data_IF_987530612088
#
_entry.id   IF_987530612088
#
_cell.length_a   1.000
_cell.length_b   1.000
_cell.length_c   1.000
_cell.angle_alpha   90.00
_cell.angle_beta   90.00
_cell.angle_gamma   90.00
#
_symmetry.space_group_name_H-M   'P 1'
#
loop_
_entity.id
_entity.type
_entity.pdbx_description
1 polymer ?
#
# COMPACT_ATOMS: atom_id res chain seq x y z
N UNK A 1 41.02 -10.94 -32.04
CA UNK A 1 40.44 -11.00 -30.93
C UNK A 1 40.36 -13.08 -31.27
N UNK A 2 41.28 -13.75 -30.08
CA UNK A 2 40.84 -14.83 -29.77
C UNK A 2 39.26 -15.37 -29.52
N UNK A 3 38.41 -16.22 -29.92
CA UNK A 3 37.61 -16.71 -29.84
C UNK A 3 37.75 -17.87 -29.49
N UNK A 4 37.35 -18.03 -28.01
CA UNK A 4 36.92 -18.93 -27.48
C UNK A 4 35.49 -19.48 -27.65
N UNK A 5 36.51 -21.21 -27.79
CA UNK A 5 35.41 -22.41 -28.44
C UNK A 5 33.99 -22.28 -27.51
N UNK A 6 33.43 -23.10 -27.85
CA UNK A 6 31.97 -23.25 -27.00
C UNK A 6 32.67 -24.60 -26.14
N UNK A 7 33.20 -25.17 -26.45
CA UNK A 7 33.54 -26.31 -25.58
C UNK A 7 34.49 -25.52 -24.17
N UNK A 8 35.27 -24.77 -25.08
CA UNK A 8 36.06 -23.70 -23.68
C UNK A 8 35.30 -23.37 -22.42
N UNK A 9 33.87 -22.82 -22.94
CA UNK A 9 33.26 -21.71 -22.23
C UNK A 9 32.22 -22.83 -21.49
N UNK A 10 31.84 -24.49 -21.96
CA UNK A 10 31.65 -25.30 -21.36
C UNK A 10 32.22 -26.07 -19.85
N UNK A 11 33.47 -25.94 -20.55
CA UNK A 11 34.63 -26.56 -19.49
C UNK A 11 34.91 -25.42 -18.66
N UNK A 12 34.34 -24.54 -18.70
CA UNK A 12 34.75 -23.48 -17.49
C UNK A 12 33.68 -23.24 -16.53
N UNK A 13 32.37 -23.44 -17.10
CA UNK A 13 31.15 -23.21 -16.61
C UNK A 13 31.19 -24.45 -15.34
N UNK A 14 31.59 -25.73 -15.98
CA UNK A 14 31.55 -26.99 -15.73
C UNK A 14 32.30 -27.49 -14.75
N UNK A 15 34.09 -26.05 -14.48
CA UNK A 15 34.82 -26.32 -13.63
C UNK A 15 34.11 -25.29 -12.11
N UNK A 16 33.57 -24.31 -12.76
CA UNK A 16 33.15 -23.31 -11.48
C UNK A 16 31.91 -23.07 -11.47
N UNK A 17 30.89 -24.23 -11.93
CA UNK A 17 29.56 -24.32 -11.25
C UNK A 17 29.25 -26.02 -10.90
N UNK A 18 29.81 -26.44 -11.32
CA UNK A 18 29.43 -28.35 -10.68
C UNK A 18 30.16 -28.29 -9.74
N UNK A 19 31.52 -27.89 -9.38
CA UNK A 19 32.26 -27.73 -7.85
C UNK A 19 33.18 -29.33 -8.27
N UNK A 20 33.42 -30.04 -9.26
CA UNK A 20 34.36 -30.57 -9.71
C UNK A 20 36.10 -30.30 -9.13
N UNK A 21 36.24 -30.94 -8.27
CA UNK A 21 37.45 -31.01 -7.60
C UNK A 21 38.37 -31.23 -8.54
N UNK A 22 38.90 -30.25 -8.69
CA UNK A 22 40.26 -29.59 -9.73
C UNK A 22 41.21 -30.57 -8.60
N UNK A 23 41.90 -31.82 -9.28
CA UNK A 23 43.19 -32.64 -8.25
C UNK A 23 44.18 -31.28 -8.24
N UNK A 24 44.80 -31.31 -7.09
CA UNK A 24 45.67 -30.16 -6.56
C UNK A 24 46.46 -30.35 -7.06
N UNK A 25 46.75 -29.98 -8.25
CA UNK A 25 48.43 -29.43 -8.47
C UNK A 25 48.52 -28.10 -8.80
N UNK A 26 49.71 -27.86 -7.68
CA UNK A 26 49.69 -26.34 -7.68
C UNK A 26 49.69 -25.47 -8.74
N UNK A 27 48.42 -24.49 -8.77
CA UNK A 27 48.63 -23.70 -10.14
C UNK A 27 49.23 -22.40 -9.15
N UNK A 28 50.65 -21.96 -9.71
CA UNK A 28 50.81 -20.92 -9.07
C UNK A 28 50.19 -19.75 -9.93
N UNK A 29 49.37 -18.99 -9.46
CA UNK A 29 48.58 -17.85 -10.18
C UNK A 29 50.09 -16.67 -10.75
N UNK A 30 50.55 -16.99 -11.62
CA UNK A 30 51.19 -16.10 -11.55
C UNK A 30 50.60 -14.88 -12.18
N UNK A 31 50.93 -14.13 -12.23
CA UNK A 31 50.66 -12.32 -12.60
C UNK A 31 49.99 -12.69 -14.04
N UNK A 32 51.18 -12.90 -14.74
CA UNK A 32 50.69 -13.31 -16.20
C UNK A 32 49.44 -14.45 -16.66
N UNK A 33 49.43 -15.83 -15.48
CA UNK A 33 48.74 -16.43 -16.03
C UNK A 33 46.96 -15.34 -15.64
N UNK A 34 46.75 -14.70 -14.44
CA UNK A 34 45.88 -14.32 -14.21
C UNK A 34 45.25 -13.06 -15.21
N UNK A 35 46.39 -12.54 -15.99
CA UNK A 35 46.13 -11.76 -17.31
C UNK A 35 45.83 -12.20 -18.04
N UNK A 36 46.20 -13.33 -18.70
CA UNK A 36 45.32 -14.09 -19.46
C UNK A 36 44.13 -14.92 -19.42
N UNK A 37 44.09 -15.04 -18.34
CA UNK A 37 42.54 -15.21 -17.74
C UNK A 37 41.69 -14.38 -17.97
N UNK A 38 41.62 -13.20 -18.28
CA UNK A 38 40.99 -11.92 -18.04
C UNK A 38 41.25 -11.59 -19.31
N UNK A 39 41.96 -11.52 -20.13
CA UNK A 39 41.96 -11.52 -21.74
C UNK A 39 40.85 -12.94 -22.02
N UNK A 40 40.41 -13.92 -21.69
CA UNK A 40 39.80 -14.89 -22.08
C UNK A 40 38.48 -14.39 -21.95
N UNK A 41 38.26 -13.83 -20.38
CA UNK A 41 36.39 -13.65 -20.15
C UNK A 41 36.56 -12.26 -20.67
N UNK A 42 36.05 -12.06 -22.41
CA UNK A 42 35.63 -11.43 -23.34
C UNK A 42 34.90 -10.41 -22.46
N UNK A 43 33.83 -10.79 -21.96
CA UNK A 43 32.28 -10.12 -21.14
C UNK A 43 32.16 -10.32 -20.07
N UNK A 44 32.30 -9.76 -18.94
CA UNK A 44 31.22 -10.36 -18.00
C UNK A 44 30.08 -9.21 -17.98
N UNK A 45 28.81 -10.50 -17.73
CA UNK A 45 27.61 -10.29 -17.77
C UNK A 45 26.94 -9.85 -16.07
N UNK A 46 26.57 -9.33 -15.93
CA UNK A 46 26.63 -9.34 -14.52
C UNK A 46 24.71 -8.67 -15.20
N UNK A 47 23.73 -9.95 -14.69
CA UNK A 47 22.74 -10.40 -14.24
C UNK A 47 22.15 -9.30 -13.56
N UNK A 48 21.33 -8.28 -13.83
CA UNK A 48 20.45 -7.46 -13.14
C UNK A 48 19.34 -7.47 -13.11
N UNK A 49 18.34 -7.90 -12.04
CA UNK A 49 17.18 -7.74 -12.15
C UNK A 49 16.04 -5.80 -11.84
N UNK A 50 15.64 -5.08 -12.64
CA UNK A 50 15.36 -4.32 -12.52
C UNK A 50 13.87 -4.25 -11.14
N UNK A 51 13.87 -3.85 -10.54
CA UNK A 51 12.80 -3.75 -9.40
C UNK A 51 11.99 -2.34 -10.17
N UNK A 52 10.68 -3.02 -10.19
CA UNK A 52 9.41 -1.55 -11.03
C UNK A 52 8.68 -1.21 -9.32
N UNK A 53 8.61 -0.62 -9.26
CA UNK A 53 6.99 -0.34 -8.24
C UNK A 53 5.74 0.08 -9.17
N UNK A 54 5.00 -1.63 -8.60
CA UNK A 54 3.99 -1.99 -8.97
C UNK A 54 2.58 -1.33 -8.33
N UNK A 55 3.09 0.03 -7.48
CA UNK A 55 1.75 0.56 -7.15
C UNK A 55 2.15 1.64 -6.81
N UNK A 56 2.41 2.66 -8.38
CA UNK A 56 3.05 4.31 -8.40
C UNK A 56 1.68 4.95 -7.73
N UNK A 57 -0.12 4.50 -7.91
CA UNK A 57 -0.81 5.42 -7.43
C UNK A 57 -0.77 5.91 -5.90
N UNK A 58 0.11 4.86 -5.20
CA UNK A 58 0.10 5.12 -3.49
C UNK A 58 1.35 5.75 -3.49
N UNK A 59 2.11 6.41 -4.67
CA UNK A 59 2.90 7.25 -3.92
C UNK A 59 2.42 9.01 -3.89
N UNK A 60 2.78 9.45 -2.69
CA UNK A 60 2.04 11.06 -2.62
C UNK A 60 3.20 11.98 -3.34
N UNK A 61 3.10 12.86 -2.92
CA UNK A 61 3.53 14.29 -3.40
C UNK A 61 5.12 13.86 -2.73
N UNK A 62 6.33 15.01 -3.11
CA UNK A 62 7.63 15.06 -2.41
C UNK A 62 7.39 16.26 -1.55
N UNK A 63 7.23 16.01 0.01
CA UNK A 63 7.24 16.93 0.96
C UNK A 63 8.12 17.99 1.26
N UNK A 64 8.36 18.90 0.21
CA UNK A 64 9.56 20.00 0.61
C UNK A 64 9.97 20.55 1.92
N UNK A 65 8.59 20.86 2.65
CA UNK A 65 8.41 21.50 3.70
C UNK A 65 7.60 20.75 5.05
N UNK A 66 8.44 20.38 6.19
CA UNK A 66 7.75 19.55 7.21
C UNK A 66 7.20 18.70 6.91
N UNK A 67 6.98 17.20 8.00
CA UNK A 67 7.21 15.88 8.13
C UNK A 67 5.76 15.34 8.23
N UNK A 68 4.77 16.33 8.47
CA UNK A 68 2.98 15.83 8.96
C UNK A 68 2.57 16.31 8.02
N UNK A 69 1.39 15.58 7.52
CA UNK A 69 0.31 15.74 6.80
C UNK A 69 -0.67 16.01 7.63
N UNK A 70 -1.71 16.94 7.49
CA UNK A 70 -3.09 17.60 8.26
C UNK A 70 -4.03 17.26 7.37
N UNK A 71 -5.09 16.26 7.37
CA UNK A 71 -6.07 15.68 6.61
C UNK A 71 -7.52 17.08 7.34
N UNK A 72 -7.95 17.85 6.76
CA UNK A 72 -9.60 18.28 7.07
C UNK A 72 -10.42 17.48 6.52
N UNK A 73 -11.53 17.12 6.81
CA UNK A 73 -13.01 16.95 6.22
C UNK A 73 -14.07 17.39 6.90
N UNK A 74 -14.83 18.07 5.94
CA UNK A 74 -16.14 19.07 6.14
C UNK A 74 -17.44 17.83 5.65
N UNK A 75 -18.12 17.75 6.28
CA UNK A 75 -19.05 16.97 5.86
C UNK A 75 -20.22 17.60 5.54
N UNK A 76 -21.55 17.12 4.72
CA UNK A 76 -22.10 17.66 4.17
C UNK A 76 -23.18 18.84 5.33
N UNK A 77 -23.27 19.90 4.64
CA UNK A 77 -24.54 20.69 5.50
C UNK A 77 -26.00 20.07 5.53
N UNK A 78 -27.13 19.83 6.68
CA UNK A 78 -27.83 19.46 5.89
C UNK A 78 -28.68 20.70 5.58
N UNK A 79 -29.76 20.51 4.37
CA UNK A 79 -30.27 21.35 4.40
C UNK A 79 -31.67 22.12 5.15
N UNK A 80 -32.12 22.95 5.20
CA UNK A 80 -32.68 23.45 6.44
C UNK A 80 -33.80 24.33 5.61
N UNK A 81 -35.03 24.43 6.25
CA UNK A 81 -36.35 24.76 5.92
C UNK A 81 -36.30 26.22 5.83
N UNK A 82 -36.57 27.20 4.69
CA UNK A 82 -36.66 28.71 4.53
C UNK A 82 -37.29 28.84 5.48
N UNK A 83 -37.07 29.64 5.95
CA UNK A 83 -37.69 30.70 7.52
C UNK A 83 -38.65 31.29 6.92
N UNK A 84 -40.04 30.97 7.15
CA UNK A 84 -41.56 32.10 6.66
C UNK A 84 -41.16 33.57 7.30
N UNK A 85 -41.44 34.34 7.13
CA UNK A 85 -40.73 35.98 7.22
C UNK A 85 -42.01 35.76 7.97
N UNK A 86 -43.01 35.50 8.29
CA UNK A 86 -44.61 36.08 8.93
C UNK A 86 -44.03 35.31 10.09
N UNK A 87 -43.19 34.06 10.77
CA UNK A 87 -43.12 33.68 11.64
C UNK A 87 -42.44 33.82 12.82
N UNK A 88 -42.46 33.56 14.32
CA UNK A 88 -41.55 33.75 15.38
C UNK A 88 -40.21 33.00 14.83
N UNK A 89 -39.65 32.36 14.31
CA UNK A 89 -38.69 31.66 13.52
C UNK A 89 -37.96 32.72 12.76
N UNK A 90 -38.38 34.02 12.80
CA UNK A 90 -37.45 34.54 11.66
C UNK A 90 -36.42 35.11 12.82
N UNK A 91 -36.57 35.05 13.43
CA UNK A 91 -35.24 34.90 14.77
C UNK A 91 -34.29 33.79 14.65
N UNK A 92 -34.55 32.77 14.17
CA UNK A 92 -33.46 31.77 13.69
C UNK A 92 -33.09 32.18 12.69
N UNK A 93 -33.39 32.83 12.16
CA UNK A 93 -32.56 33.11 10.44
C UNK A 93 -31.08 33.80 11.06
N UNK A 94 -31.28 34.66 12.01
CA UNK A 94 -30.01 35.41 12.53
C UNK A 94 -29.12 34.38 13.40
N UNK A 95 -29.39 32.70 13.60
CA UNK A 95 -28.71 32.48 14.26
C UNK A 95 -27.09 31.52 14.08
N UNK A 96 -26.14 32.02 15.01
CA UNK A 96 -25.01 31.43 14.38
C UNK A 96 -25.33 29.86 14.24
N UNK A 97 -25.12 29.54 13.09
CA UNK A 97 -25.08 28.01 12.91
C UNK A 97 -23.37 27.05 12.96
N UNK A 98 -22.72 26.57 14.04
CA UNK A 98 -21.55 25.92 13.89
C UNK A 98 -22.24 25.14 12.76
N UNK A 99 -20.50 25.36 12.05
CA UNK A 99 -20.08 24.50 11.13
C UNK A 99 -20.11 22.89 11.26
N UNK A 100 -20.04 22.44 10.05
CA UNK A 100 -20.12 20.55 9.86
C UNK A 100 -18.92 20.70 10.57
N UNK A 101 -18.85 19.30 11.91
CA UNK A 101 -18.00 18.54 12.36
C UNK A 101 -16.47 18.34 11.46
N UNK A 102 -15.24 18.78 11.57
CA UNK A 102 -14.37 18.77 10.82
C UNK A 102 -13.55 17.81 11.54
N UNK A 103 -13.18 16.46 11.46
CA UNK A 103 -12.44 15.60 12.03
C UNK A 103 -11.01 16.23 11.42
N UNK A 104 -10.27 16.06 12.26
CA UNK A 104 -9.06 16.01 11.89
C UNK A 104 -8.02 15.29 12.05
N UNK A 105 -7.06 14.63 11.09
CA UNK A 105 -6.23 13.21 11.15
C UNK A 105 -4.87 14.01 10.91
N UNK A 106 -3.72 12.91 11.49
CA UNK A 106 -2.32 12.98 11.31
C UNK A 106 -1.83 12.43 10.46
N UNK A 107 -0.94 12.47 9.63
CA UNK A 107 -0.01 11.38 8.83
C UNK A 107 1.05 10.83 9.73
N UNK A 108 1.67 9.51 9.87
CA UNK A 108 2.30 8.72 10.46
C UNK A 108 3.71 9.27 10.40
N UNK A 109 4.93 10.01 10.72
CA UNK A 109 6.68 9.86 9.93
C UNK A 109 6.99 8.27 10.50
N UNK A 110 7.60 8.14 9.62
CA UNK A 110 8.14 6.84 9.37
C UNK A 110 9.49 6.69 9.78
N UNK A 111 10.49 5.95 10.82
CA UNK A 111 11.54 6.04 11.49
C UNK A 111 12.18 6.34 9.72
N UNK A 112 13.62 7.64 9.55
CA UNK A 112 14.62 7.43 8.90
C UNK A 112 15.03 6.25 8.66
N UNK A 113 16.03 5.71 7.27
CA UNK A 113 16.40 4.47 6.73
C UNK A 113 17.56 4.95 6.22
N UNK A 114 18.79 4.26 6.15
CA UNK A 114 20.06 4.19 5.55
C UNK A 114 19.87 3.23 4.58
N UNK A 115 20.39 2.96 3.51
CA UNK A 115 20.60 1.97 2.55
C UNK A 115 22.48 1.83 2.45
N UNK A 116 23.41 1.23 2.75
CA UNK A 116 24.52 1.47 2.87
C UNK A 116 25.24 0.35 1.66
N UNK A 117 26.18 0.32 1.11
CA UNK A 117 26.82 -0.54 0.35
C UNK A 117 28.53 0.02 0.53
N UNK A 118 29.78 -1.08 0.43
CA UNK A 118 30.71 -0.82 0.26
C UNK A 118 31.10 -1.41 -0.70
N UNK A 119 32.33 -0.65 -1.71
CA UNK A 119 33.19 -1.17 -2.93
C UNK A 119 34.54 -0.84 -2.53
N UNK A 120 34.92 -1.96 -1.97
CA UNK A 120 36.59 -2.01 -1.93
C UNK A 120 37.43 -1.46 -3.41
N UNK A 121 38.43 -1.06 -3.55
CA UNK A 121 38.76 -0.58 -4.70
C UNK A 121 39.93 -1.77 -4.94
N UNK A 122 40.33 -3.03 -4.29
CA UNK A 122 41.15 -3.92 -4.65
C UNK A 122 40.31 -4.80 -6.04
N UNK A 123 38.63 -5.10 -5.67
CA UNK A 123 37.75 -5.27 -6.49
C UNK A 123 37.13 -5.20 -7.96
N UNK A 124 37.11 -3.65 -7.81
CA UNK A 124 37.20 -2.34 -8.66
C UNK A 124 38.58 -2.83 -9.67
N UNK A 125 39.77 -2.42 -8.83
CA UNK A 125 41.29 -2.82 -9.90
C UNK A 125 41.08 -4.38 -10.54
N UNK A 126 40.77 -5.03 -9.65
CA UNK A 126 40.50 -6.38 -10.37
C UNK A 126 39.63 -6.40 -11.71
N UNK A 127 38.23 -5.75 -11.47
CA UNK A 127 37.18 -6.09 -12.17
C UNK A 127 37.56 -5.13 -13.50
N UNK A 128 38.20 -4.16 -13.75
CA UNK A 128 38.19 -3.00 -14.53
C UNK A 128 39.70 -2.74 -15.06
N UNK A 129 39.60 -3.11 -16.36
CA UNK A 129 40.70 -2.94 -17.24
C UNK A 129 40.41 -1.81 -18.09
N UNK A 130 39.47 -1.09 -18.25
CA UNK A 130 38.77 0.51 -19.21
C UNK A 130 38.20 1.02 -18.41
N UNK A 131 38.27 2.09 -18.08
CA UNK A 131 37.49 3.35 -17.80
C UNK A 131 35.83 3.39 -17.99
N UNK A 132 35.24 2.72 -19.20
CA UNK A 132 34.00 2.29 -19.42
C UNK A 132 33.13 1.24 -18.58
N UNK A 133 34.23 0.05 -18.15
CA UNK A 133 34.09 -0.76 -17.23
C UNK A 133 33.79 -0.39 -15.77
N UNK A 134 34.42 0.55 -15.00
CA UNK A 134 34.75 1.48 -13.77
C UNK A 134 33.32 1.45 -13.89
N UNK A 135 33.15 2.45 -14.46
CA UNK A 135 32.04 3.57 -14.93
C UNK A 135 30.75 2.58 -14.58
N UNK A 136 30.39 1.68 -15.49
CA UNK A 136 29.19 0.70 -15.51
C UNK A 136 29.59 -0.19 -14.37
N UNK A 137 30.13 -0.49 -13.39
CA UNK A 137 30.76 -1.28 -12.77
C UNK A 137 29.99 -0.15 -11.14
N UNK A 138 30.22 1.19 -10.94
CA UNK A 138 29.55 1.75 -10.39
C UNK A 138 28.58 2.15 -10.42
N UNK A 139 28.14 2.60 -11.72
CA UNK A 139 26.32 2.86 -11.69
C UNK A 139 25.99 1.88 -11.26
N UNK A 140 26.17 0.20 -11.92
CA UNK A 140 25.42 -1.06 -11.47
C UNK A 140 25.08 -0.91 -9.95
N UNK A 141 26.46 -0.25 -9.25
CA UNK A 141 26.40 -0.90 -7.70
C UNK A 141 25.51 0.59 -7.22
N UNK A 142 25.18 2.03 -7.74
CA UNK A 142 24.75 3.05 -7.25
C UNK A 142 23.24 2.40 -7.69
N UNK A 143 22.78 1.68 -8.91
CA UNK A 143 21.48 1.44 -9.03
C UNK A 143 21.06 0.25 -8.04
N UNK A 144 21.72 -0.70 -7.45
CA UNK A 144 21.38 -1.34 -6.51
C UNK A 144 20.85 -0.57 -5.12
N UNK A 145 21.25 0.11 -4.94
CA UNK A 145 21.18 1.25 -3.90
C UNK A 145 19.73 1.89 -4.10
N UNK A 146 19.31 2.30 -4.92
CA UNK A 146 17.89 2.34 -5.79
C UNK A 146 17.06 1.49 -5.67
N UNK A 147 17.44 0.47 -6.30
CA UNK A 147 16.32 -0.65 -6.24
C UNK A 147 16.38 -1.25 -5.17
N UNK A 148 17.15 -1.10 -4.51
CA UNK A 148 17.22 -1.60 -2.61
C UNK A 148 15.41 -0.99 -1.93
N UNK A 149 15.81 0.58 -2.18
CA UNK A 149 15.05 2.03 -1.77
C UNK A 149 13.26 1.25 -2.62
N UNK A 150 13.34 0.94 -3.97
CA UNK A 150 12.55 0.62 -4.33
C UNK A 150 11.78 -0.58 -3.63
N UNK A 151 12.30 -1.84 -3.66
CA UNK A 151 12.26 -3.24 -2.72
C UNK A 151 11.30 -2.56 -1.50
N UNK A 152 12.01 -1.42 -0.64
CA UNK A 152 11.50 -1.51 0.60
C UNK A 152 10.40 -0.51 0.85
N UNK A 153 9.93 0.26 0.00
CA UNK A 153 8.93 1.51 -0.49
C UNK A 153 8.13 0.36 -0.88
N UNK A 154 8.11 -0.44 -1.81
CA UNK A 154 7.15 -1.40 -1.78
C UNK A 154 6.58 -2.14 -0.99
N UNK A 155 7.40 -2.99 0.00
CA UNK A 155 7.13 -3.32 1.37
C UNK A 155 6.36 -2.56 2.50
N UNK A 156 6.30 -1.06 2.78
CA UNK A 156 6.11 -0.18 3.34
C UNK A 156 4.35 -0.34 2.57
N UNK A 157 4.39 -0.01 1.27
CA UNK A 157 3.39 0.21 0.70
C UNK A 157 2.21 -1.18 1.16
N UNK A 158 2.87 -1.98 1.30
CA UNK A 158 1.92 -3.38 1.86
C UNK A 158 1.63 -3.23 3.34
N UNK A 159 2.74 -2.96 3.95
CA UNK A 159 2.01 -2.53 5.37
C UNK A 159 1.41 -1.75 5.64
N UNK A 160 0.90 -0.39 4.68
CA UNK A 160 0.32 0.40 4.90
C UNK A 160 -1.55 -0.07 4.53
N UNK A 161 -1.11 -0.92 3.56
CA UNK A 161 -2.70 -1.58 3.14
C UNK A 161 -3.12 -2.56 4.26
N UNK A 162 -2.03 -3.22 5.11
CA UNK A 162 -2.55 -3.99 5.96
C UNK A 162 -2.84 -3.16 7.24
N UNK A 163 -2.38 -1.99 7.42
CA UNK A 163 -3.16 -1.31 8.88
C UNK A 163 -4.13 -0.56 8.59
N UNK A 164 -4.50 0.01 6.84
CA UNK A 164 -5.90 0.21 6.28
C UNK A 164 -6.46 -1.11 6.60
N UNK A 165 -6.51 -1.88 6.50
CA UNK A 165 -7.20 -3.78 6.53
C UNK A 165 -7.48 -3.97 8.13
N UNK A 166 -6.95 -3.73 9.11
CA UNK A 166 -6.47 -3.70 10.32
C UNK A 166 -7.79 -2.78 11.17
N UNK A 167 -7.53 -1.73 11.10
CA UNK A 167 -8.49 -0.46 11.03
C UNK A 167 -9.43 -0.76 10.98
N UNK A 168 -10.07 -1.06 9.90
CA UNK A 168 -11.55 -1.06 9.15
C UNK A 168 -12.12 -2.85 10.15
N UNK A 169 -10.93 -3.72 10.02
CA UNK A 169 -11.31 -4.71 11.53
C UNK A 169 -11.58 -4.33 12.27
N UNK A 170 -10.71 -3.37 13.04
CA UNK A 170 -10.95 -3.17 15.04
C UNK A 170 -12.02 -2.02 15.22
N UNK A 171 -12.38 -1.69 13.62
CA UNK A 171 -13.81 -0.70 13.76
C UNK A 171 -14.99 -1.51 13.85
N UNK A 172 -14.60 -2.73 12.87
CA UNK A 172 -16.30 -3.79 12.91
C UNK A 172 -16.20 -4.63 14.06
N UNK A 173 -14.78 -4.80 14.61
CA UNK A 173 -14.97 -5.93 15.91
C UNK A 173 -15.06 -5.24 17.18
N UNK A 174 -15.93 -3.89 17.30
CA UNK A 174 -16.16 -3.51 18.93
C UNK A 174 -17.01 -4.49 19.32
N UNK A 175 -16.90 -4.45 20.67
CA UNK A 175 -17.24 -5.12 21.50
C UNK A 175 -18.34 -4.61 22.50
N UNK A 176 -18.00 -2.59 22.78
CA UNK A 176 -19.18 -1.97 23.49
C UNK A 176 -20.61 -1.74 22.91
N UNK A 177 -21.23 -2.08 23.53
CA UNK A 177 -22.63 -2.28 23.21
C UNK A 177 -23.62 -1.03 23.67
N UNK A 178 -24.69 -0.47 22.37
CA UNK A 178 -24.93 0.68 22.90
C UNK A 178 -26.21 0.45 23.60
N UNK A 179 -26.21 1.66 24.54
CA UNK A 179 -27.04 1.69 25.89
C UNK A 179 -27.41 3.38 25.52
N UNK A 180 -29.11 3.10 25.85
CA UNK A 180 -29.54 4.67 25.86
C UNK A 180 -29.41 5.92 26.79
N UNK A 181 -29.35 4.82 28.15
CA UNK A 181 -28.66 6.04 29.24
C UNK A 181 -27.38 6.33 29.10
N UNK A 182 -26.79 5.90 28.25
CA UNK A 182 -25.00 6.06 28.66
C UNK A 182 -24.68 7.18 27.37
N UNK A 183 -23.49 8.20 27.96
CA UNK A 183 -23.46 9.03 26.92
C UNK A 183 -22.14 8.52 26.19
N UNK A 184 -21.91 9.19 24.88
CA UNK A 184 -20.52 8.76 23.60
C UNK A 184 -20.23 9.80 23.77
N UNK A 185 -19.24 10.11 23.19
CA UNK A 185 -18.40 10.79 23.22
C UNK A 185 -17.88 10.29 21.55
N UNK A 186 -18.06 11.69 20.59
CA UNK A 186 -17.47 11.34 19.32
C UNK A 186 -16.56 10.55 18.51
N UNK A 187 -16.57 9.98 17.59
CA UNK A 187 -15.72 8.77 16.96
C UNK A 187 -15.84 7.44 18.26
N UNK A 188 -16.67 7.26 18.62
CA UNK A 188 -16.66 6.41 19.51
C UNK A 188 -17.47 5.02 18.70
N UNK A 189 -16.88 3.87 18.79
CA UNK A 189 -17.67 2.76 17.92
C UNK A 189 -18.09 1.98 18.88
N UNK A 190 -19.10 1.61 18.36
CA UNK A 190 -20.60 1.17 18.98
C UNK A 190 -21.41 -0.24 18.34
N UNK A 191 -21.61 -1.17 18.68
CA UNK A 191 -22.24 -2.05 18.97
C UNK A 191 -23.67 -2.18 19.04
N UNK A 192 -24.37 -2.65 17.99
CA UNK A 192 -26.10 -2.72 18.47
C UNK A 192 -26.56 -3.90 19.02
N UNK A 193 -27.34 -4.11 19.80
CA UNK A 193 -27.55 -5.11 20.67
C UNK A 193 -28.49 -6.36 20.13
N UNK A 194 -29.27 -6.00 19.23
CA UNK A 194 -29.98 -7.03 18.17
C UNK A 194 -29.97 -7.41 16.85
N UNK A 195 -29.39 -5.81 16.71
CA UNK A 195 -28.96 -6.57 14.97
C UNK A 195 -28.08 -6.51 14.65
N UNK A 196 -26.80 -7.02 15.74
CA UNK A 196 -25.69 -6.78 16.07
C UNK A 196 -24.49 -5.85 14.50
N UNK A 197 -25.53 -5.11 14.26
CA UNK A 197 -24.42 -3.85 13.46
C UNK A 197 -23.43 -3.17 14.51
N UNK A 198 -23.13 -2.81 13.41
CA UNK A 198 -21.51 -1.67 13.66
C UNK A 198 -22.13 -0.29 12.98
N UNK A 199 -21.50 0.37 14.66
CA UNK A 199 -21.43 2.15 13.73
C UNK A 199 -20.44 3.31 15.03
N UNK A 200 -20.53 4.25 14.32
CA UNK A 200 -19.84 5.02 14.98
C UNK A 200 -20.64 6.05 15.41
N UNK A 201 -20.36 7.10 16.27
CA UNK A 201 -21.17 8.46 16.97
C UNK A 201 -20.32 9.26 16.05
N UNK A 202 -21.22 9.98 15.09
CA UNK A 202 -20.98 11.09 14.59
C UNK A 202 -21.53 12.36 14.90
N UNK A 203 -22.31 12.34 15.88
CA UNK A 203 -22.53 13.50 16.87
C UNK A 203 -22.88 13.68 17.86
N UNK A 204 -22.35 14.19 19.40
CA UNK A 204 -22.37 13.82 20.97
C UNK A 204 -23.26 13.54 20.71
N UNK A 205 -23.38 12.38 21.31
CA UNK A 205 -24.84 11.46 22.34
C UNK A 205 -24.55 11.85 23.87
N UNK A 206 -25.24 12.21 24.62
CA UNK A 206 -26.15 12.67 25.55
C UNK A 206 -26.92 11.31 26.04
N UNK A 207 -26.61 10.87 27.58
CA UNK A 207 -27.89 10.06 27.92
C UNK A 207 -29.37 10.61 27.55
N UNK A 208 -29.65 9.31 27.26
CA UNK A 208 -31.38 9.08 26.53
C UNK A 208 -31.84 10.53 25.28
N UNK A 209 -30.93 10.82 24.57
CA UNK A 209 -31.23 11.71 23.61
C UNK A 209 -31.68 10.88 22.25
N UNK A 210 -31.61 9.47 22.34
CA UNK A 210 -32.58 8.80 21.22
C UNK A 210 -33.27 7.40 22.13
N UNK A 211 -34.12 6.48 22.08
CA UNK A 211 -34.97 5.39 22.86
C UNK A 211 -34.72 4.44 22.39
N UNK A 212 -33.75 4.09 21.16
CA UNK A 212 -33.25 2.62 20.68
C UNK A 212 -32.11 3.18 20.05
N UNK A 213 -31.50 1.87 19.27
CA UNK A 213 -30.20 2.49 18.40
C UNK A 213 -30.99 2.61 17.13
N UNK A 214 -32.49 2.31 16.80
CA UNK A 214 -32.91 2.82 15.45
C UNK A 214 -32.94 4.17 15.52
N UNK A 215 -33.33 4.56 16.56
CA UNK A 215 -33.71 5.85 16.61
C UNK A 215 -32.90 6.92 16.62
N UNK A 216 -31.51 6.44 17.59
CA UNK A 216 -30.40 6.79 17.39
C UNK A 216 -29.96 7.42 15.85
N UNK A 217 -29.62 6.41 15.06
CA UNK A 217 -29.23 6.32 13.77
C UNK A 217 -29.94 7.45 13.30
N UNK A 218 -31.58 7.41 13.01
CA UNK A 218 -32.78 8.00 12.61
C UNK A 218 -32.48 9.75 12.98
N UNK A 219 -32.16 9.77 13.93
CA UNK A 219 -31.56 10.93 14.49
C UNK A 219 -30.23 12.07 13.96
N UNK A 220 -29.76 10.86 13.35
CA UNK A 220 -28.00 10.89 13.07
C UNK A 220 -27.10 11.40 14.17
N UNK A 221 -27.16 10.35 14.99
CA UNK A 221 -26.06 10.13 16.25
C UNK A 221 -25.02 8.92 16.15
N UNK A 222 -25.39 8.53 15.10
CA UNK A 222 -24.93 6.94 15.02
C UNK A 222 -25.03 6.85 13.43
N UNK A 223 -23.88 6.65 12.68
CA UNK A 223 -23.47 5.91 11.65
C UNK A 223 -23.17 4.64 11.42
N UNK A 224 -24.34 3.94 10.82
CA UNK A 224 -23.95 2.15 10.79
C UNK A 224 -22.85 1.91 9.61
N UNK A 225 -21.60 1.79 9.98
CA UNK A 225 -20.88 0.74 9.42
C UNK A 225 -21.21 -0.28 8.25
N UNK A 226 -20.04 -0.43 6.98
CA UNK A 226 -20.29 -1.45 6.24
C UNK A 226 -18.55 -1.31 5.50
N UNK A 227 -17.78 -1.72 6.72
CA UNK A 227 -16.16 -1.70 6.17
C UNK A 227 -16.17 -2.80 6.19
N UNK A 228 -16.64 -4.17 6.63
CA UNK A 228 -16.04 -5.25 6.01
C UNK A 228 -17.46 -6.18 5.69
N UNK A 229 -16.79 -7.22 4.60
CA UNK A 229 -17.25 -8.19 4.51
C UNK A 229 -17.00 -9.37 4.52
N UNK A 230 -17.75 -10.10 5.10
CA UNK A 230 -17.42 -11.69 4.90
C UNK A 230 -18.21 -12.81 3.87
N UNK A 231 -17.21 -13.21 3.13
CA UNK A 231 -17.54 -13.47 1.73
C UNK A 231 -16.73 -14.63 1.43
N UNK A 232 -16.86 -15.84 0.51
CA UNK A 232 -16.40 -16.75 -0.13
C UNK A 232 -15.09 -16.42 -0.57
N UNK A 233 -13.78 -17.22 -0.33
CA UNK A 233 -12.73 -16.84 -1.25
C UNK A 233 -12.89 -17.12 -2.54
N UNK A 234 -12.63 -16.14 -3.56
CA UNK A 234 -12.73 -16.90 -4.80
C UNK A 234 -11.74 -18.04 -5.55
N UNK A 235 -12.38 -19.27 -5.40
CA UNK A 235 -11.25 -20.40 -5.55
C UNK A 235 -11.71 -21.43 -6.46
N UNK A 236 -12.99 -20.79 -6.47
CA UNK A 236 -14.02 -21.36 -7.78
C UNK A 236 -14.77 -20.39 -8.50
N UNK A 237 -15.33 -21.20 -9.74
CA UNK A 237 -16.54 -20.43 -10.39
C UNK A 237 -17.37 -19.35 -9.64
N UNK A 238 -18.08 -20.66 -8.94
CA UNK A 238 -19.26 -19.71 -8.13
C UNK A 238 -18.58 -18.54 -6.73
N UNK A 239 -17.61 -19.30 -6.54
CA UNK A 239 -17.30 -17.54 -5.57
C UNK A 239 -16.46 -16.91 -5.92
N UNK A 240 -16.08 -16.90 -7.00
CA UNK A 240 -15.86 -15.94 -7.58
C UNK A 240 -16.79 -15.07 -8.73
N UNK A 241 -17.53 -15.57 -9.17
CA UNK A 241 -18.68 -14.64 -9.48
C UNK A 241 -19.72 -14.03 -8.12
N UNK A 242 -19.70 -14.61 -7.07
CA UNK A 242 -20.43 -14.20 -6.51
C UNK A 242 -19.37 -13.11 -5.54
N UNK A 243 -17.86 -13.22 -5.73
CA UNK A 243 -17.28 -12.04 -5.56
C UNK A 243 -17.17 -11.05 -6.08
N UNK A 244 -16.82 -10.90 -7.75
CA UNK A 244 -17.31 -10.09 -8.46
C UNK A 244 -18.58 -9.29 -8.65
N UNK A 245 -19.95 -10.02 -8.33
CA UNK A 245 -21.01 -9.37 -7.77
C UNK A 245 -20.89 -8.46 -6.96
N UNK A 246 -20.59 -9.02 -5.74
CA UNK A 246 -20.06 -7.82 -4.56
C UNK A 246 -19.42 -7.22 -4.74
N UNK A 247 -18.13 -6.91 -5.67
CA UNK A 247 -17.43 -5.84 -5.92
C UNK A 247 -18.43 -4.59 -7.02
N UNK A 248 -18.92 -5.25 -7.41
CA UNK A 248 -19.58 -4.29 -8.50
C UNK A 248 -20.69 -3.81 -7.70
N UNK A 249 -21.58 -4.08 -6.36
CA UNK A 249 -22.40 -3.46 -5.61
C UNK A 249 -21.72 -2.40 -4.91
N UNK A 250 -21.04 -2.60 -4.37
CA UNK A 250 -19.40 -1.62 -3.20
C UNK A 250 -19.02 -0.49 -4.19
N UNK A 251 -18.51 -1.01 -5.84
CA UNK A 251 -18.14 0.15 -6.83
C UNK A 251 -19.25 0.80 -7.08
N UNK A 252 -20.43 1.01 -6.97
CA UNK A 252 -21.75 1.22 -7.55
C UNK A 252 -22.22 2.29 -6.21
N UNK A 253 -22.05 1.84 -5.19
CA UNK A 253 -22.02 2.82 -3.88
C UNK A 253 -21.07 3.49 -3.43
N UNK A 254 -19.64 3.28 -4.44
CA UNK A 254 -18.67 4.07 -3.79
C UNK A 254 -18.55 5.77 -4.91
N UNK A 255 -19.43 5.17 -6.17
CA UNK A 255 -19.74 5.91 -6.75
C UNK A 255 -20.69 6.80 -6.48
N UNK A 256 -21.36 6.84 -5.75
CA UNK A 256 -22.28 7.61 -5.72
C UNK A 256 -22.14 8.25 -3.90
N UNK A 257 -22.93 9.37 -4.04
CA UNK A 257 -22.95 9.77 -2.01
C UNK A 257 -23.24 8.87 -1.15
N UNK A 258 -22.09 8.34 -0.12
CA UNK A 258 -22.69 6.91 0.54
C UNK A 258 -21.94 7.41 2.16
N UNK A 259 -22.78 6.81 3.34
CA UNK A 259 -21.85 7.11 3.97
C UNK A 259 -21.43 5.77 4.46
N UNK A 260 -21.33 5.37 5.68
CA UNK A 260 -20.22 4.08 6.47
C UNK A 260 -19.48 3.52 5.87
N UNK A 261 -18.62 3.78 5.19
CA UNK A 261 -17.51 3.12 3.87
C UNK A 261 -16.20 4.19 4.68
N UNK A 262 -16.56 4.91 5.65
CA UNK A 262 -15.62 5.59 6.22
C UNK A 262 -15.26 5.15 7.47
N UNK A 263 -13.65 5.19 7.51
CA UNK A 263 -13.48 4.85 9.54
C UNK A 263 -14.19 5.73 10.46
N UNK A 264 -14.65 7.14 9.94
CA UNK A 264 -15.62 8.14 10.78
C UNK A 264 -16.89 8.13 10.05
N UNK A 265 -17.32 7.79 9.56
CA UNK A 265 -18.64 6.99 9.23
C UNK A 265 -18.85 8.53 8.39
N UNK A 266 -18.52 9.29 7.39
CA UNK A 266 -18.84 10.53 6.92
C UNK A 266 -19.21 10.26 5.65
N UNK A 267 -19.97 11.40 5.19
CA UNK A 267 -20.65 10.85 3.82
C UNK A 267 -19.46 11.46 2.25
N UNK A 268 -19.39 10.23 2.22
CA UNK A 268 -18.32 10.12 0.76
C UNK A 268 -19.23 10.55 -0.13
N UNK A 269 -17.95 11.46 -1.25
CA UNK A 269 -19.03 11.97 -2.24
C UNK A 269 -18.26 10.49 -3.18
N UNK A 270 -18.61 10.95 -4.71
CA UNK A 270 -18.37 9.83 -5.91
C UNK A 270 -16.68 9.89 -5.97
N UNK A 271 -16.24 8.69 -5.95
CA UNK A 271 -15.13 8.59 -6.29
C UNK A 271 -14.88 7.74 -7.30
N UNK A 272 -13.53 8.24 -8.04
CA UNK A 272 -13.28 7.77 -9.57
C UNK A 272 -11.86 6.93 -9.53
N UNK A 273 -10.81 7.18 -8.68
CA UNK A 273 -9.76 6.98 -7.75
C UNK A 273 -9.40 5.57 -7.11
N UNK A 274 -10.44 4.82 -7.07
CA UNK A 274 -10.64 3.11 -6.20
C UNK A 274 -9.73 2.32 -7.27
N UNK A 275 -9.18 1.53 -6.14
CA UNK A 275 -8.24 0.14 -6.58
C UNK A 275 -8.63 -0.99 -5.97
N UNK A 276 -8.59 -1.98 -6.51
CA UNK A 276 -8.93 -2.88 -5.67
C UNK A 276 -7.72 -3.96 -5.42
N UNK A 277 -6.88 -3.65 -4.27
CA UNK A 277 -5.93 -5.01 -4.17
C UNK A 277 -6.48 -6.00 -3.77
N UNK A 278 -5.64 -6.92 -4.31
CA UNK A 278 -6.45 -8.61 -3.89
C UNK A 278 -4.69 -9.82 -3.69
N UNK A 279 -5.04 -10.34 -3.06
CA UNK A 279 -3.78 -11.40 -2.99
C UNK A 279 -3.68 -12.22 -4.54
N UNK A 280 -2.19 -12.56 -4.91
CA UNK A 280 -1.78 -12.63 -6.36
C UNK A 280 -2.13 -13.76 -6.48
N UNK A 281 -2.41 -14.69 -5.59
CA UNK A 281 -2.91 -16.01 -5.75
C UNK A 281 -4.34 -16.18 -6.45
N UNK A 282 -5.42 -14.96 -5.89
CA UNK A 282 -6.71 -15.18 -6.35
C UNK A 282 -6.88 -14.49 -7.57
N UNK A 283 -6.13 -13.65 -8.35
CA UNK A 283 -5.85 -13.31 -9.37
C UNK A 283 -5.48 -13.94 -10.85
N UNK A 284 -4.53 -14.87 -10.27
CA UNK A 284 -4.51 -15.87 -11.59
C UNK A 284 -6.01 -16.16 -11.76
N UNK A 285 -6.53 -16.55 -10.63
CA UNK A 285 -7.11 -17.70 -10.40
C UNK A 285 -8.88 -16.91 -11.37
N UNK A 286 -9.05 -15.62 -11.22
CA UNK A 286 -9.81 -15.10 -11.45
C UNK A 286 -9.57 -14.99 -12.76
N UNK A 287 -8.80 -14.75 -13.59
CA UNK A 287 -8.29 -14.60 -14.58
C UNK A 287 -8.61 -16.06 -15.35
N UNK A 288 -7.76 -16.80 -15.43
CA UNK A 288 -8.22 -18.02 -15.83
C UNK A 288 -9.63 -18.68 -15.63
N UNK A 289 -10.69 -18.72 -14.96
CA UNK A 289 -11.79 -19.32 -14.20
C UNK A 289 -12.85 -18.71 -14.77
N UNK A 290 -12.66 -17.14 -14.69
CA UNK A 290 -13.76 -16.26 -14.66
C UNK A 290 -14.23 -15.71 -15.65
N UNK A 291 -12.75 -15.06 -16.16
CA UNK A 291 -12.95 -15.20 -18.30
C UNK A 291 -13.35 -15.81 -18.94
N UNK A 292 -11.97 -17.43 -18.66
CA UNK A 292 -13.00 -18.47 -19.40
C UNK A 292 -14.42 -19.07 -19.10
N UNK A 293 -14.79 -18.56 -18.31
CA UNK A 293 -16.47 -18.77 -18.05
C UNK A 293 -17.28 -17.37 -19.23
N UNK A 294 -16.53 -16.68 -19.38
CA UNK A 294 -16.74 -15.36 -20.07
C UNK A 294 -16.83 -15.33 -21.38
N UNK A 295 -16.64 -16.37 -22.27
CA UNK A 295 -15.82 -16.08 -23.52
C UNK A 295 -17.08 -15.77 -24.25
N UNK A 296 -18.80 -15.75 -24.13
CA UNK A 296 -19.26 -15.06 -25.03
C UNK A 296 -19.86 -13.96 -24.51
N UNK A 297 -18.90 -12.76 -23.82
CA UNK A 297 -19.82 -11.17 -23.74
C UNK A 297 -18.43 -10.83 -23.58
N UNK A 298 -18.73 -9.67 -23.93
CA UNK A 298 -17.88 -8.15 -23.58
C UNK A 298 -17.92 -7.35 -22.84
N UNK A 299 -17.33 -7.64 -21.84
CA UNK A 299 -17.51 -7.36 -20.48
C UNK A 299 -16.33 -7.14 -19.46
N UNK A 300 -15.83 -6.17 -19.30
CA UNK A 300 -15.00 -5.91 -18.32
C UNK A 300 -15.38 -6.42 -17.03
N UNK A 301 -14.66 -7.29 -16.68
CA UNK A 301 -14.98 -8.51 -15.02
C UNK A 301 -15.03 -7.05 -14.24
N UNK A 302 -13.65 -6.67 -14.49
CA UNK A 302 -13.49 -5.91 -12.55
C UNK A 302 -13.88 -4.58 -12.96
N UNK A 303 -14.71 -3.82 -11.94
CA UNK A 303 -15.54 -2.80 -12.80
C UNK A 303 -14.28 -1.35 -11.95
N UNK A 304 -13.29 -2.23 -11.45
CA UNK A 304 -11.86 -1.43 -10.96
C UNK A 304 -10.74 -1.51 -11.42
N UNK A 305 -9.57 -0.95 -11.44
CA UNK A 305 -8.10 -1.32 -11.64
C UNK A 305 -8.14 -2.28 -10.30
N UNK A 306 -7.25 -3.73 -10.78
CA UNK A 306 -7.08 -4.59 -10.12
C UNK A 306 -5.19 -4.47 -9.50
N UNK A 307 -4.91 -4.76 -8.38
CA UNK A 307 -3.24 -4.57 -8.36
C UNK A 307 -2.92 -6.31 -7.39
N UNK A 308 -1.71 -6.52 -7.43
CA UNK A 308 -1.88 -7.80 -6.88
C UNK A 308 -1.43 -7.52 -5.29
N UNK A 309 -0.69 -8.22 -4.54
CA UNK A 309 -0.78 -7.97 -3.57
C UNK A 309 -0.13 -9.27 -3.14
N UNK A 310 1.18 -9.50 -2.37
CA UNK A 310 1.54 -10.51 -1.70
C UNK A 310 1.11 -11.05 -0.38
N UNK A 311 0.79 -10.13 0.35
CA UNK A 311 -0.05 -10.38 2.31
C UNK A 311 -0.63 -8.93 2.18
N UNK A 312 -1.41 -9.11 3.15
CA UNK A 312 -1.86 -7.92 4.40
C UNK A 312 -1.15 -7.67 5.48
N UNK A 313 0.14 -7.86 5.28
CA UNK A 313 0.80 -7.89 6.37
C UNK A 313 0.34 -8.54 8.12
N UNK A 314 0.20 -7.84 9.06
CA UNK A 314 0.00 -8.31 10.53
C UNK A 314 -1.92 -8.16 10.12
N UNK A 315 -2.11 -8.04 9.31
CA UNK A 315 -3.34 -8.60 9.12
C UNK A 315 -4.43 -10.09 9.27
N UNK A 316 -5.17 -10.04 9.80
CA UNK A 316 -6.01 -11.36 9.93
C UNK A 316 -5.74 -12.01 8.73
N UNK A 317 -5.18 -13.38 8.75
CA UNK A 317 -4.82 -14.17 7.47
C UNK A 317 -6.00 -14.30 6.62
N UNK A 318 -7.21 -13.99 7.31
CA UNK A 318 -8.31 -14.64 6.34
C UNK A 318 -8.93 -13.27 5.53
N UNK A 319 -8.15 -12.44 5.92
CA UNK A 319 -8.18 -11.13 4.68
C UNK A 319 -7.84 -11.48 3.13
N UNK A 320 -8.24 -10.94 2.34
CA UNK A 320 -7.91 -11.48 1.07
C UNK A 320 -7.70 -10.38 -0.04
N UNK A 321 -8.86 -9.53 0.17
CA UNK A 321 -9.03 -8.31 -0.59
C UNK A 321 -9.19 -7.05 -0.15
N UNK A 322 -8.74 -5.62 0.07
CA UNK A 322 -9.24 -4.48 -0.19
C UNK A 322 -9.41 -3.72 -1.28
N UNK A 323 -10.84 -2.75 -1.73
CA UNK A 323 -11.10 -1.89 -2.15
C UNK A 323 -10.97 -0.71 -1.45
N UNK A 324 -10.26 0.44 -1.67
CA UNK A 324 -9.63 1.61 -1.65
C UNK A 324 -9.84 2.75 -2.08
N UNK A 325 -10.15 4.27 -1.49
CA UNK A 325 -9.70 5.25 -2.56
C UNK A 325 -8.34 5.70 -2.18
N UNK A 326 -7.39 5.34 -3.60
CA UNK A 326 -5.96 5.37 -3.72
C UNK A 326 -5.55 6.82 -2.89
N UNK A 327 -6.67 8.49 -2.86
CA UNK A 327 -6.16 9.47 -2.07
C UNK A 327 -6.00 9.34 -0.85
N UNK A 328 -6.66 8.38 -0.23
CA UNK A 328 -6.88 8.23 1.29
C UNK A 328 -5.01 7.24 1.40
N UNK A 329 -4.79 6.67 0.67
CA UNK A 329 -3.97 5.88 1.22
C UNK A 329 -2.61 5.94 0.44
N UNK A 330 -1.70 6.90 1.47
CA UNK A 330 -0.36 7.49 0.10
C UNK A 330 1.15 7.13 1.16
N UNK A 331 2.56 7.47 0.38
CA UNK A 331 3.27 6.99 1.19
C UNK A 331 4.10 8.65 0.26
N UNK A 332 4.37 9.29 1.58
CA UNK A 332 5.11 10.67 0.88
C UNK A 332 6.50 10.43 0.84
N UNK A 333 7.41 11.24 0.29
CA UNK A 333 8.91 10.84 0.40
C UNK A 333 9.29 12.32 0.98
N UNK A 334 9.53 12.68 2.10
CA UNK A 334 10.18 13.83 2.85
C UNK A 334 11.46 14.33 2.79
N UNK A 335 12.43 13.10 2.30
CA UNK A 335 14.07 13.73 2.18
C UNK A 335 14.35 12.43 1.48
N UNK A 336 15.97 12.74 0.30
CA UNK A 336 16.13 11.73 -0.37
C UNK A 336 17.38 12.20 -0.45
N UNK A 337 18.54 11.67 0.44
CA UNK A 337 20.08 11.59 -0.52
C UNK A 337 21.19 10.76 -0.24
N UNK A 338 21.72 11.39 -1.52
CA UNK A 338 22.96 9.76 -1.73
C UNK A 338 24.39 10.65 -1.07
N UNK A 339 25.11 10.28 0.05
CA UNK A 339 25.94 10.60 0.33
C UNK A 339 27.30 9.66 0.23
N UNK A 340 29.12 9.91 -0.09
CA UNK A 340 29.79 8.78 -0.20
C UNK A 340 30.95 9.16 0.59
N UNK A 341 31.22 8.05 1.01
CA UNK A 341 32.51 8.22 2.39
C UNK A 341 33.75 7.25 1.79
N UNK A 342 35.13 7.79 1.50
CA UNK A 342 36.38 7.14 1.25
C UNK A 342 37.16 6.74 2.25
N UNK A 343 37.13 5.80 2.56
CA UNK A 343 38.46 4.75 3.72
C UNK A 343 39.53 4.62 3.41
N UNK A 344 40.23 5.41 2.78
CA UNK A 344 41.64 5.33 2.31
C UNK A 344 42.58 4.29 3.24
N UNK A 345 42.64 4.16 4.53
CA UNK A 345 43.20 3.08 5.32
C UNK A 345 42.87 1.54 4.51
N UNK A 346 41.62 1.43 4.62
CA UNK A 346 41.09 -0.16 4.37
C UNK A 346 40.73 -0.12 3.30
N UNK A 347 40.85 0.92 2.47
CA UNK A 347 40.70 0.43 0.87
C UNK A 347 39.27 0.53 0.03
N UNK A 348 38.56 1.32 0.37
CA UNK A 348 37.07 1.19 0.00
C UNK A 348 36.41 2.37 0.07
N UNK A 349 35.45 2.56 -0.82
CA UNK A 349 34.20 3.83 -0.68
C UNK A 349 32.74 2.77 -0.14
N UNK A 350 32.34 3.71 0.73
CA UNK A 350 31.01 3.74 1.73
C UNK A 350 29.99 4.38 0.53
N UNK A 351 29.14 3.84 -0.15
CA UNK A 351 27.79 4.87 -0.69
C UNK A 351 26.53 4.61 0.86
N UNK A 352 26.09 5.97 0.97
CA UNK A 352 24.76 5.63 1.61
C UNK A 352 23.43 6.71 0.95
N UNK A 353 22.59 6.00 0.84
CA UNK A 353 21.39 6.43 0.52
C UNK A 353 20.33 6.58 1.88
N UNK A 354 20.36 7.76 2.22
CA UNK A 354 19.38 8.36 3.40
C UNK A 354 17.82 8.26 2.75
N UNK A 355 16.62 8.25 3.18
CA UNK A 355 15.53 7.70 2.67
C UNK A 355 14.79 8.34 4.22
N UNK A 356 13.67 8.85 3.93
CA UNK A 356 12.54 9.33 4.68
C UNK A 356 11.25 9.00 4.28
N UNK A 357 10.21 8.75 4.46
CA UNK A 357 8.91 8.75 4.29
C UNK A 357 7.65 9.22 5.40
N UNK A 358 6.60 9.47 5.47
CA UNK A 358 5.57 10.02 5.91
C UNK A 358 4.79 8.99 5.46
N UNK A 359 3.84 8.35 5.93
CA UNK A 359 2.64 7.67 5.76
C UNK A 359 1.28 8.06 5.88
N UNK A 360 0.98 8.28 4.92
CA UNK A 360 -0.69 8.92 5.41
C UNK A 360 -1.67 8.04 4.68
N UNK A 361 -2.71 7.65 5.90
CA UNK A 361 -3.76 6.82 5.99
C UNK A 361 -4.95 7.74 6.66
N UNK A 362 -5.79 8.07 5.26
CA UNK A 362 -6.98 9.04 5.76
C UNK A 362 -7.83 8.20 6.38
N UNK A 363 -8.92 8.54 7.22
CA UNK A 363 -9.98 8.04 7.87
C UNK A 363 -11.32 8.77 7.33
N UNK A 364 -11.21 9.23 6.32
CA UNK A 364 -12.43 9.63 5.32
C UNK A 364 -12.40 9.27 4.28
N UNK A 365 -11.74 8.66 3.85
CA UNK A 365 -12.01 7.83 2.42
C UNK A 365 -12.85 6.74 2.45
N UNK A 366 -13.22 6.14 1.15
CA UNK A 366 -14.06 5.08 0.95
C UNK A 366 -12.82 3.43 1.24
N UNK A 367 -13.24 3.24 2.31
CA UNK A 367 -12.97 1.44 2.60
C UNK A 367 -13.85 0.33 2.64
N UNK A 368 -13.20 -0.48 1.80
CA UNK A 368 -13.99 -1.80 2.44
C UNK A 368 -12.77 -3.25 2.50
N UNK A 369 -13.08 -3.79 2.90
CA UNK A 369 -12.45 -4.95 3.45
C UNK A 369 -12.74 -6.14 2.95
N UNK A 370 -12.55 -7.47 1.98
CA UNK A 370 -13.05 -8.70 2.16
C UNK A 370 -12.61 -9.38 2.84
N UNK A 371 -13.07 -10.45 3.63
CA UNK A 371 -12.54 -11.31 4.21
C UNK A 371 -13.50 -12.48 4.41
N UNK A 372 -12.86 -13.72 4.28
CA UNK A 372 -13.12 -15.28 4.09
C UNK A 372 -13.87 -15.41 5.25
N UNK A 373 -15.25 -15.99 5.55
CA UNK A 373 -16.00 -16.59 6.02
C UNK A 373 -15.17 -17.89 7.29
#
# INVERSE_FOLDING_TARGET
>A
MRHVSEQQLKDIVAKYVLGEKIATTSLTITRDNALGLVDTIGKIFMIDGDFVDDMPELDGEFLSYGKTIEEYFIDLIPPMDKPDLDSEKYAEALKYYAPANMPTSYSTTLKPKVLATSVPFNDINRAVHNEDQLVNAVTKITKKLSDSETSMIWNIKFQLLGEACKKCIDAMSTTTTFAVATAYALGTYLKDSDSNARGIIVKDYKANNATSWADAVTKGYIQVLDLVTTIAKPVDTETGEAFIIQLKKDVKKAKRISSGYSLNGNNIGATSTMKLYILEDLTAYLDVKVEAGAFHQDKVLAPVGVKEVRDFGDADAKIFAILVDTRGVKLHRTYIATYDNTNGLLGFINYFRHCEYTAFLSRNTFMKVYKEA
#
